data_IF_904742719586
#
_entry.id   IF_904742719586
#
_cell.length_a   1.000
_cell.length_b   1.000
_cell.length_c   1.000
_cell.angle_alpha   90.00
_cell.angle_beta   90.00
_cell.angle_gamma   90.00
#
_symmetry.space_group_name_H-M   'P 1'
#
loop_
_entity.id
_entity.type
_entity.pdbx_description
1 polymer ?
#
# COMPACT_ATOMS: atom_id res chain seq x y z
N UNK A 1 8.67 11.32 5.38
CA UNK A 1 8.20 10.59 6.03
C UNK A 1 6.86 11.62 6.26
N UNK A 2 5.65 10.84 6.48
CA UNK A 2 4.37 11.92 6.58
C UNK A 2 4.57 12.65 7.87
N UNK A 3 4.12 13.61 8.25
CA UNK A 3 3.82 14.46 8.91
C UNK A 3 3.27 13.46 10.28
N UNK A 4 2.60 13.01 10.28
CA UNK A 4 1.38 12.61 10.64
C UNK A 4 1.71 10.51 11.47
N UNK A 5 2.24 10.70 10.52
CA UNK A 5 2.25 8.90 10.77
C UNK A 5 4.03 8.45 10.47
N UNK A 6 5.05 8.91 11.51
CA UNK A 6 6.12 8.73 11.78
C UNK A 6 6.44 6.94 11.77
N UNK A 7 7.37 6.73 10.97
CA UNK A 7 7.89 4.79 10.84
C UNK A 7 8.92 4.76 11.56
N UNK A 8 9.55 4.02 11.96
CA UNK A 8 8.81 2.70 11.69
C UNK A 8 7.64 2.39 13.29
N UNK A 9 6.92 1.41 12.48
CA UNK A 9 5.97 0.97 13.79
C UNK A 9 6.36 -0.64 13.78
N UNK A 10 6.40 -0.80 15.44
CA UNK A 10 6.58 -2.28 15.53
C UNK A 10 5.38 -2.82 16.14
N UNK A 11 4.97 -4.64 16.42
CA UNK A 11 4.29 -4.96 17.13
C UNK A 11 5.02 -4.73 19.00
N UNK A 12 4.10 -4.78 19.87
CA UNK A 12 4.75 -4.71 21.23
C UNK A 12 4.55 -6.08 22.34
N UNK A 13 6.08 -6.48 22.13
CA UNK A 13 5.86 -7.88 22.89
C UNK A 13 5.27 -8.40 24.24
N UNK A 14 5.40 -7.20 24.76
CA UNK A 14 4.98 -7.33 26.36
C UNK A 14 3.60 -7.30 26.34
N UNK A 15 2.92 -7.24 25.14
CA UNK A 15 1.48 -7.38 25.50
C UNK A 15 0.83 -8.69 24.21
N UNK A 16 1.81 -10.05 23.66
CA UNK A 16 1.44 -10.47 22.98
C UNK A 16 1.56 -10.20 21.69
N UNK A 17 2.19 -9.29 21.42
CA UNK A 17 2.23 -8.47 19.85
C UNK A 17 0.88 -7.46 19.69
N UNK A 18 0.27 -8.19 20.54
CA UNK A 18 -1.53 -7.50 20.31
C UNK A 18 -1.22 -5.97 20.31
N UNK A 19 -0.45 -4.99 20.44
CA UNK A 19 -0.51 -3.70 20.05
C UNK A 19 0.72 -3.24 19.41
N UNK A 20 0.37 -1.95 18.93
CA UNK A 20 1.41 -1.39 17.88
C UNK A 20 1.73 -0.05 18.24
N UNK A 21 3.20 -0.44 18.91
CA UNK A 21 4.32 1.10 18.83
C UNK A 21 4.51 2.53 17.86
N UNK A 22 4.43 3.69 17.93
CA UNK A 22 5.35 4.44 17.02
C UNK A 22 6.87 4.42 17.64
N UNK A 23 7.77 5.34 16.74
CA UNK A 23 9.00 5.06 17.00
C UNK A 23 9.36 5.92 18.37
N UNK A 24 8.25 6.49 19.08
CA UNK A 24 8.38 7.54 20.47
C UNK A 24 7.68 6.53 21.16
N UNK A 25 7.52 5.55 20.94
CA UNK A 25 7.25 4.26 21.96
C UNK A 25 5.58 4.85 22.20
N UNK A 26 4.92 5.46 21.89
CA UNK A 26 3.42 5.57 22.03
C UNK A 26 2.71 4.77 21.29
N UNK A 27 1.79 4.53 21.64
CA UNK A 27 0.24 3.07 21.29
C UNK A 27 -0.37 3.64 19.96
N UNK A 28 0.25 3.36 18.92
CA UNK A 28 -0.54 3.43 17.66
C UNK A 28 -1.49 2.85 17.84
N UNK A 29 -1.93 1.71 17.97
CA UNK A 29 -3.34 0.69 18.05
C UNK A 29 -3.27 -0.22 19.09
N UNK A 30 -4.37 -0.56 19.60
CA UNK A 30 -4.85 -1.73 20.56
C UNK A 30 -5.77 -2.79 20.01
N UNK A 31 -5.03 -3.76 19.19
CA UNK A 31 -6.00 -5.05 18.93
C UNK A 31 -6.82 -5.78 19.80
N UNK A 32 -6.20 -5.19 21.15
CA UNK A 32 -6.90 -6.31 22.11
C UNK A 32 -8.06 -6.12 22.90
N UNK A 33 -8.76 -4.30 22.35
CA UNK A 33 -9.71 -3.56 23.33
C UNK A 33 -10.78 -4.67 23.83
N UNK A 34 -10.99 -4.78 22.85
CA UNK A 34 -12.33 -6.04 22.61
C UNK A 34 -12.50 -7.47 23.38
N UNK A 35 -11.00 -8.36 23.26
CA UNK A 35 -10.44 -9.47 23.87
C UNK A 35 -11.09 -10.08 25.22
N UNK A 36 -11.63 -8.77 25.84
CA UNK A 36 -12.10 -9.37 27.24
C UNK A 36 -13.91 -9.20 26.64
N UNK A 37 -14.59 -9.82 25.92
CA UNK A 37 -15.60 -9.63 25.44
C UNK A 37 -16.12 -10.91 25.35
N UNK A 38 -17.44 -11.48 25.37
CA UNK A 38 -17.85 -12.46 25.11
C UNK A 38 -17.59 -12.54 23.55
N UNK A 39 -17.36 -13.58 22.93
CA UNK A 39 -17.06 -13.32 21.50
C UNK A 39 -15.71 -12.78 21.04
N UNK A 40 -15.08 -11.71 21.86
CA UNK A 40 -14.02 -11.29 21.01
C UNK A 40 -13.02 -11.88 20.28
N UNK A 41 -12.30 -11.30 19.40
CA UNK A 41 -10.95 -11.82 18.78
C UNK A 41 -10.25 -12.44 19.34
N UNK A 42 -9.31 -13.95 19.22
CA UNK A 42 -8.40 -14.54 19.70
C UNK A 42 -7.56 -14.13 19.54
N UNK A 43 -6.54 -14.14 20.78
CA UNK A 43 -5.13 -13.36 20.57
C UNK A 43 -4.43 -13.43 19.32
N UNK A 44 -4.21 -14.82 18.82
CA UNK A 44 -3.53 -14.84 17.51
C UNK A 44 -4.19 -13.79 16.57
N UNK A 45 -5.63 -13.65 16.32
CA UNK A 45 -5.96 -12.61 15.23
C UNK A 45 -5.63 -11.25 15.94
N UNK A 46 -5.60 -10.84 17.21
CA UNK A 46 -5.00 -9.90 17.77
C UNK A 46 -3.84 -9.20 16.81
N UNK A 47 -2.82 -10.12 17.18
CA UNK A 47 -1.37 -10.14 17.00
C UNK A 47 -1.35 -10.30 15.14
N UNK A 48 -1.97 -10.89 14.19
CA UNK A 48 -2.14 -10.88 13.02
C UNK A 48 -2.29 -9.55 12.49
N UNK A 49 -3.97 -8.82 13.14
CA UNK A 49 -3.97 -7.37 12.91
C UNK A 49 -3.12 -6.13 13.34
N UNK A 50 -2.44 -6.58 14.44
CA UNK A 50 -1.10 -5.87 14.88
C UNK A 50 -0.17 -5.72 13.53
N UNK A 51 0.47 -7.15 13.45
CA UNK A 51 1.09 -7.28 12.33
C UNK A 51 1.22 -6.50 10.99
N UNK A 52 0.18 -6.65 10.75
CA UNK A 52 -0.96 -5.85 9.12
C UNK A 52 -0.76 -4.61 9.65
N UNK A 53 -0.80 -3.92 10.88
CA UNK A 53 -0.88 -2.55 10.84
C UNK A 53 0.33 -1.86 11.22
N UNK A 54 1.58 -2.46 11.89
CA UNK A 54 2.96 -1.99 11.82
C UNK A 54 3.39 -2.35 10.57
N UNK A 55 2.83 -3.43 9.77
CA UNK A 55 3.91 -3.21 8.28
C UNK A 55 3.28 -2.31 6.73
N UNK A 56 1.94 -1.67 7.58
CA UNK A 56 1.43 -0.89 6.53
C UNK A 56 2.12 0.58 6.30
N UNK A 57 3.01 0.91 6.72
CA UNK A 57 4.30 2.63 6.57
C UNK A 57 5.00 1.49 4.82
N UNK A 58 5.71 0.65 5.38
CA UNK A 58 6.86 0.04 4.30
C UNK A 58 5.63 -0.85 3.38
N UNK A 59 4.46 -1.17 3.49
CA UNK A 59 3.43 -1.59 2.34
C UNK A 59 3.08 -0.43 1.39
N UNK A 60 3.04 0.93 2.13
CA UNK A 60 2.25 2.08 1.55
C UNK A 60 3.89 2.30 0.54
N UNK A 61 5.05 2.69 1.19
CA UNK A 61 6.53 3.13 0.86
C UNK A 61 6.44 1.91 -0.95
N UNK A 62 6.14 1.00 -0.62
CA UNK A 62 6.27 -0.05 -1.75
C UNK A 62 5.15 0.39 -2.81
N UNK A 63 4.23 0.09 -2.15
CA UNK A 63 3.10 0.75 -3.37
C UNK A 63 3.44 1.87 -4.32
N UNK A 64 3.86 2.76 -3.53
CA UNK A 64 4.54 4.25 -4.59
C UNK A 64 5.54 3.72 -5.65
N UNK A 65 6.06 2.77 -4.96
CA UNK A 65 7.73 2.50 -6.47
C UNK A 65 6.63 1.45 -7.45
N UNK A 66 6.07 1.06 -6.74
CA UNK A 66 5.30 0.09 -8.03
C UNK A 66 4.71 0.88 -8.97
N UNK A 67 4.00 1.83 -8.57
CA UNK A 67 3.20 2.88 -8.98
C UNK A 67 4.14 3.61 -10.21
N UNK A 68 5.32 4.08 -9.69
CA UNK A 68 6.65 4.61 -10.42
C UNK A 68 7.02 3.89 -11.54
N UNK A 69 6.90 2.33 -11.32
CA UNK A 69 7.78 1.40 -11.76
C UNK A 69 7.01 0.92 -12.94
N UNK A 70 5.42 0.75 -12.87
CA UNK A 70 4.30 1.16 -13.60
C UNK A 70 4.32 1.86 -14.97
N UNK A 71 4.36 3.47 -14.57
CA UNK A 71 4.53 4.66 -15.02
C UNK A 71 5.89 4.23 -15.88
N UNK A 72 6.82 4.22 -15.73
CA UNK A 72 8.27 3.79 -16.59
C UNK A 72 7.57 2.65 -17.30
N UNK A 73 7.43 1.17 -16.93
CA UNK A 73 6.63 0.67 -18.26
C UNK A 73 6.09 1.39 -19.49
N UNK A 74 4.95 1.73 -18.62
CA UNK A 74 4.05 2.40 -19.90
C UNK A 74 4.65 3.29 -20.48
N UNK A 75 5.69 4.38 -20.32
CA UNK A 75 6.41 5.29 -20.97
C UNK A 75 7.39 4.94 -22.03
N UNK A 76 7.76 3.37 -21.64
CA UNK A 76 8.54 2.70 -22.47
C UNK A 76 7.69 2.40 -23.48
N UNK A 77 6.80 1.38 -23.07
CA UNK A 77 6.06 1.27 -24.16
C UNK A 77 5.70 1.95 -25.64
N UNK A 78 4.74 3.16 -24.38
CA UNK A 78 4.58 4.13 -25.71
C UNK A 78 5.78 4.26 -26.57
N UNK A 79 6.82 4.63 -26.13
CA UNK A 79 8.28 4.94 -26.98
C UNK A 79 8.51 3.96 -27.65
N UNK A 80 8.62 2.47 -27.50
CA UNK A 80 8.92 1.80 -28.87
C UNK A 80 7.56 1.41 -29.43
N UNK A 81 5.89 1.73 -29.09
CA UNK A 81 5.08 1.94 -30.10
C UNK A 81 5.09 3.43 -31.19
N UNK A 82 6.01 3.90 -30.47
CA UNK A 82 6.71 5.62 -31.25
C UNK A 82 7.22 5.38 -32.53
N UNK A 83 7.90 4.22 -32.00
CA UNK A 83 9.05 3.62 -33.34
C UNK A 83 8.98 2.77 -34.44
N UNK A 84 7.97 1.94 -33.64
CA UNK A 84 7.66 0.71 -34.36
C UNK A 84 6.45 1.13 -35.67
N UNK A 85 7.01 2.02 -36.67
CA UNK A 85 6.27 1.99 -37.88
C UNK A 85 6.14 0.59 -38.50
N UNK A 86 6.62 -0.09 -38.80
CA UNK A 86 6.54 -0.97 -39.94
C UNK A 86 5.89 -2.49 -39.60
N UNK A 87 5.06 -2.49 -38.17
CA UNK A 87 4.34 -3.64 -37.81
C UNK A 87 3.38 -2.76 -36.60
N UNK A 88 2.14 -3.02 -37.47
CA UNK A 88 1.24 -1.82 -36.73
C UNK A 88 0.35 -2.84 -35.76
N UNK A 89 0.63 -4.02 -35.94
CA UNK A 89 0.12 -5.07 -34.69
C UNK A 89 1.00 -4.89 -33.64
N UNK A 90 2.46 -4.82 -33.77
CA UNK A 90 3.48 -5.05 -32.09
C UNK A 90 2.75 -3.00 -31.98
N UNK A 91 2.91 -2.24 -32.88
CA UNK A 91 2.59 -0.97 -32.46
C UNK A 91 0.70 -0.82 -31.39
N UNK A 92 0.15 -1.43 -32.30
CA UNK A 92 -1.39 -1.55 -31.49
C UNK A 92 -1.05 -2.30 -30.00
N UNK A 93 0.07 -3.77 -29.73
CA UNK A 93 0.02 -4.13 -28.30
C UNK A 93 0.72 -3.62 -27.85
N UNK A 94 1.84 -2.74 -28.05
CA UNK A 94 2.72 -2.04 -27.19
C UNK A 94 1.56 -0.46 -27.06
N UNK A 95 1.12 -0.17 -27.08
CA UNK A 95 -0.58 0.87 -27.06
C UNK A 95 -1.15 0.48 -25.76
N UNK A 96 -1.63 -0.99 -26.18
CA UNK A 96 -2.19 -1.80 -25.65
C UNK A 96 -1.86 -2.01 -23.74
N UNK A 97 -0.45 -2.60 -23.97
CA UNK A 97 0.25 -2.42 -22.65
C UNK A 97 0.80 -1.32 -22.02
N UNK A 98 0.56 -0.20 -23.05
CA UNK A 98 1.13 1.27 -21.92
C UNK A 98 -0.54 1.68 -21.29
N UNK A 99 -1.40 1.20 -22.04
CA UNK A 99 -2.66 1.72 -21.17
C UNK A 99 -3.18 0.86 -20.20
N UNK A 100 -2.30 -0.50 -20.26
CA UNK A 100 -2.74 -1.78 -19.05
C UNK A 100 -2.04 -1.16 -17.82
N UNK A 101 -0.89 -0.85 -17.98
CA UNK A 101 0.20 -0.56 -17.10
C UNK A 101 -0.58 1.08 -16.49
N UNK A 102 -0.71 2.04 -16.81
CA UNK A 102 -1.22 3.16 -16.51
C UNK A 102 -2.75 3.26 -15.57
N UNK A 103 -3.77 1.88 -15.93
CA UNK A 103 -5.03 1.41 -15.51
C UNK A 103 -4.81 0.79 -13.78
N UNK A 104 -3.56 0.09 -14.04
CA UNK A 104 -2.88 -0.61 -12.75
C UNK A 104 -2.44 0.69 -11.96
N UNK A 105 -1.76 1.71 -12.40
CA UNK A 105 -1.05 2.36 -11.79
C UNK A 105 -1.91 3.22 -11.00
N UNK A 106 -2.95 3.82 -11.71
CA UNK A 106 -4.42 4.74 -11.03
C UNK A 106 -4.87 3.81 -10.72
N UNK A 107 -5.48 2.25 -9.96
CA UNK A 107 -5.96 1.84 -9.00
C UNK A 107 -5.32 1.77 -8.18
N UNK A 108 -3.80 1.34 -7.84
CA UNK A 108 -2.85 1.74 -6.94
C UNK A 108 -2.87 3.21 -6.42
N UNK A 109 -2.72 3.77 -6.85
CA UNK A 109 -2.96 5.46 -6.63
C UNK A 109 -4.35 6.05 -6.01
N UNK A 110 -5.44 4.96 -6.10
CA UNK A 110 -6.75 5.42 -5.90
C UNK A 110 -6.44 4.98 -4.13
N UNK A 111 -6.04 3.50 -3.67
CA UNK A 111 -5.82 3.09 -3.02
C UNK A 111 -4.98 3.56 -1.95
N UNK A 112 -3.87 3.87 -2.45
CA UNK A 112 -2.92 5.04 -1.78
C UNK A 112 -3.31 6.44 -1.25
N UNK A 113 -4.38 6.83 -1.88
CA UNK A 113 -5.01 7.83 -1.43
C UNK A 113 -5.99 7.72 -0.61
N UNK A 114 -6.74 6.98 -0.70
CA UNK A 114 -7.38 6.30 0.15
C UNK A 114 -6.92 6.51 1.81
N UNK A 115 -5.40 5.23 1.70
CA UNK A 115 -4.76 5.12 2.63
C UNK A 115 -4.62 5.89 3.79
N UNK A 116 -4.23 7.07 2.65
CA UNK A 116 -3.29 8.82 3.13
C UNK A 116 -4.96 9.70 3.97
N UNK A 117 -5.97 9.31 3.50
CA UNK A 117 -7.25 10.01 4.15
C UNK A 117 -7.58 11.32 3.11
N UNK A 118 -6.90 10.74 1.57
CA UNK A 118 -6.93 11.76 0.63
C UNK A 118 -8.60 11.43 -0.28
N UNK A 119 -9.40 12.08 0.59
CA UNK A 119 -10.83 11.16 -0.69
C UNK A 119 -11.99 12.00 -0.10
N UNK A 120 -11.99 11.66 1.32
CA UNK A 120 -13.28 11.73 2.83
C UNK A 120 -13.30 12.72 3.06
N UNK A 121 -13.94 14.10 2.53
CA UNK A 121 -14.38 15.35 2.47
C UNK A 121 -15.02 15.00 3.94
N UNK A 122 -14.36 15.33 5.08
CA UNK A 122 -15.64 14.99 6.58
C UNK A 122 -17.14 15.88 6.16
#
# INVERSE_FOLDING_TARGET
MAEHTPSPWVTDPEVNHQAVLGPDGFMVADCSIVSLRANGPTNETCAANACLIATAPALLAKCEKVIAWLDWLANHAESRAAKNDRFPSLKETEIADAKNYRATANDIRAVVAKAKGEGEAA
#
